data_IF_560235346362
#
_entry.id   IF_560235346362
#
_cell.length_a   1.000
_cell.length_b   1.000
_cell.length_c   1.000
_cell.angle_alpha   90.00
_cell.angle_beta   90.00
_cell.angle_gamma   90.00
#
_symmetry.space_group_name_H-M   'P 1'
#
loop_
_entity.id
_entity.type
_entity.pdbx_description
1 polymer ?
#
# COMPACT_ATOMS: atom_id res chain seq x y z
N UNK A 1 -2.44 16.55 -0.72
CA UNK A 1 -2.68 16.78 0.50
C UNK A 1 -1.76 18.42 0.81
N UNK A 2 -0.26 18.72 0.04
CA UNK A 2 0.50 19.85 0.38
C UNK A 2 -0.69 21.20 0.20
N UNK A 3 -1.54 21.09 -0.37
CA UNK A 3 -3.21 22.66 -0.18
C UNK A 3 -3.45 22.42 1.08
N UNK A 4 -3.75 21.50 1.85
CA UNK A 4 -4.54 21.31 3.44
C UNK A 4 -2.72 21.75 4.33
N UNK A 5 -1.96 21.06 4.11
CA UNK A 5 -0.45 21.59 5.12
C UNK A 5 -0.58 23.11 4.71
N UNK A 6 -0.74 23.60 3.51
CA UNK A 6 -0.59 25.13 3.40
C UNK A 6 -2.02 25.86 4.53
N UNK A 7 -3.08 25.55 4.38
CA UNK A 7 -4.15 25.72 5.04
C UNK A 7 -4.01 25.49 6.44
N UNK A 8 -3.72 24.64 6.69
CA UNK A 8 -3.20 24.84 8.22
C UNK A 8 -1.82 25.66 8.87
N UNK A 9 -0.78 25.77 8.00
CA UNK A 9 -0.10 26.87 8.20
C UNK A 9 -0.67 28.21 8.21
N UNK A 10 -1.05 28.52 7.01
CA UNK A 10 -1.83 30.22 7.29
C UNK A 10 -2.49 30.28 8.06
N UNK A 11 -3.32 29.47 8.71
CA UNK A 11 -4.73 29.69 9.54
C UNK A 11 -4.10 29.53 11.14
N UNK A 12 -2.52 29.22 10.92
CA UNK A 12 -2.10 28.94 12.25
C UNK A 12 -2.66 27.89 13.51
N UNK A 13 -3.19 26.68 12.56
CA UNK A 13 -3.39 25.74 13.31
C UNK A 13 -2.55 25.00 14.63
N UNK A 14 -2.94 24.50 15.30
CA UNK A 14 -1.73 23.62 16.23
C UNK A 14 -2.07 22.33 16.80
N UNK A 15 -3.32 21.80 16.19
CA UNK A 15 -4.12 20.22 16.11
C UNK A 15 -3.33 19.42 15.58
N UNK A 16 -4.00 18.46 15.85
CA UNK A 16 -3.40 17.06 14.56
C UNK A 16 -3.78 17.31 13.18
N UNK A 17 -3.42 16.81 12.49
CA UNK A 17 -4.53 16.53 11.17
C UNK A 17 -4.77 15.26 10.99
N UNK A 18 -5.48 14.67 10.88
CA UNK A 18 -6.31 13.16 10.15
C UNK A 18 -6.75 13.18 9.05
N UNK A 19 -6.32 12.04 8.45
CA UNK A 19 -6.61 11.88 6.72
C UNK A 19 -7.52 10.66 7.08
N UNK A 20 -9.04 10.95 7.84
CA UNK A 20 -10.09 9.94 8.06
C UNK A 20 -10.28 9.24 7.35
N UNK A 21 -10.13 9.25 5.43
CA UNK A 21 -10.78 8.13 5.07
C UNK A 21 -9.59 8.50 3.88
N UNK A 22 -9.35 7.59 3.42
CA UNK A 22 -8.21 7.42 2.28
C UNK A 22 -8.09 5.68 1.40
N UNK A 23 -8.10 5.97 -0.02
CA UNK A 23 -7.61 4.38 -0.60
C UNK A 23 -7.35 4.98 -1.95
N UNK A 24 -6.76 3.65 -2.90
CA UNK A 24 -6.99 3.94 -4.70
C UNK A 24 -8.18 4.42 -5.17
N UNK A 25 -9.31 4.59 -4.64
CA UNK A 25 -10.39 4.58 -5.28
C UNK A 25 -12.23 4.90 -4.20
N UNK A 26 -12.95 5.37 -4.91
CA UNK A 26 -14.17 5.48 -4.09
C UNK A 26 -15.05 4.66 -4.50
N UNK A 27 -15.02 3.94 -5.69
CA UNK A 27 -16.60 3.30 -6.54
C UNK A 27 -16.06 2.09 -5.92
N UNK A 28 -17.54 1.61 -5.21
CA UNK A 28 -17.76 0.53 -4.53
C UNK A 28 -17.29 -1.15 -5.30
N UNK A 29 -17.08 -0.80 -6.88
CA UNK A 29 -16.64 -2.30 -7.09
C UNK A 29 -15.61 -2.36 -8.45
N UNK A 30 -14.22 -2.26 -7.17
CA UNK A 30 -13.16 -1.77 -8.76
C UNK A 30 -12.32 -3.43 -8.18
N UNK A 31 -12.34 -4.19 -9.28
CA UNK A 31 -11.07 -5.27 -9.38
C UNK A 31 -9.55 -4.78 -8.64
N UNK A 32 -9.30 -3.63 -8.72
CA UNK A 32 -7.67 -3.40 -8.37
C UNK A 32 -7.76 -3.49 -6.88
N UNK A 33 -8.77 -2.96 -6.33
CA UNK A 33 -8.36 -3.28 -4.88
C UNK A 33 -8.35 -4.71 -4.51
N UNK A 34 -8.12 -5.65 -4.94
CA UNK A 34 -8.21 -7.35 -5.27
C UNK A 34 -6.87 -7.51 -5.10
N UNK A 35 -6.01 -6.76 -5.92
CA UNK A 35 -4.98 -6.94 -6.95
C UNK A 35 -3.71 -6.61 -6.16
N UNK A 36 -2.74 -7.78 -6.60
CA UNK A 36 -1.28 -6.98 -5.75
C UNK A 36 -0.83 -5.88 -6.30
N UNK A 37 -1.13 -5.22 -6.91
CA UNK A 37 -0.91 -3.28 -7.37
C UNK A 37 -1.88 -2.96 -6.15
N UNK A 38 -2.15 -3.24 -5.55
CA UNK A 38 -3.70 -2.33 -4.42
C UNK A 38 -2.39 -2.33 -3.83
N UNK A 39 -1.66 -3.41 -2.62
CA UNK A 39 -0.75 -3.42 -1.79
C UNK A 39 0.23 -2.26 -2.07
N UNK A 40 1.14 -2.40 -3.60
CA UNK A 40 1.96 -1.23 -4.13
C UNK A 40 1.58 -0.48 -3.65
N UNK A 41 0.23 -0.02 -4.39
CA UNK A 41 -0.34 1.41 -4.46
C UNK A 41 -0.37 1.59 -3.16
N UNK A 42 -0.99 1.40 -2.02
CA UNK A 42 -1.10 1.82 -0.94
C UNK A 42 0.57 1.46 0.05
N UNK A 43 1.75 1.12 -0.22
CA UNK A 43 2.83 1.36 0.37
C UNK A 43 3.95 2.67 -0.79
N UNK A 44 3.54 2.55 -1.73
CA UNK A 44 3.70 3.59 -2.53
C UNK A 44 3.51 4.99 -1.78
N UNK A 45 1.99 4.93 -1.60
CA UNK A 45 1.33 6.19 -1.25
C UNK A 45 1.91 7.02 0.36
N UNK A 46 1.90 5.61 1.23
CA UNK A 46 2.47 6.14 2.41
C UNK A 46 3.94 6.29 2.45
N UNK A 47 4.74 5.58 1.42
CA UNK A 47 6.20 6.46 1.66
C UNK A 47 6.46 7.41 1.00
N UNK A 48 5.49 7.84 0.05
CA UNK A 48 5.55 9.94 -0.68
C UNK A 48 4.88 10.46 0.45
N UNK A 49 4.03 10.33 1.40
CA UNK A 49 2.62 11.29 1.97
C UNK A 49 2.50 11.06 3.27
N UNK A 50 3.59 10.21 3.95
CA UNK A 50 3.08 9.48 5.54
C UNK A 50 3.50 10.67 6.65
N UNK A 51 4.37 12.02 6.09
CA UNK A 51 4.79 12.68 6.92
C UNK A 51 3.92 13.72 7.13
N UNK A 52 2.55 14.01 6.06
CA UNK A 52 1.69 14.80 5.28
C UNK A 52 0.86 14.97 6.43
N UNK A 53 0.06 13.76 7.55
CA UNK A 53 -0.69 13.57 8.50
C UNK A 53 0.04 13.11 9.75
N UNK A 54 -0.90 13.11 10.75
CA UNK A 54 -0.45 12.46 11.82
C UNK A 54 -0.82 11.44 11.66
N UNK A 55 -2.38 10.57 10.94
CA UNK A 55 -3.09 9.82 11.19
C UNK A 55 -3.60 9.63 9.82
N UNK A 56 -3.93 8.70 9.46
CA UNK A 56 -4.09 7.87 7.86
C UNK A 56 -5.18 6.91 8.46
N UNK A 57 -6.35 6.66 8.24
CA UNK A 57 -7.76 5.48 8.37
C UNK A 57 -7.73 5.05 6.79
N UNK A 58 -7.11 4.25 6.50
CA UNK A 58 -7.63 3.50 5.41
C UNK A 58 -9.18 2.68 5.29
N UNK A 59 -9.99 3.58 4.06
CA UNK A 59 -11.38 2.65 3.96
C UNK A 59 -11.25 1.48 3.13
N UNK A 60 -11.53 0.20 3.44
CA UNK A 60 -11.90 0.17 5.22
C UNK A 60 -11.33 -0.93 5.77
N UNK A 61 -11.73 -1.48 6.61
CA UNK A 61 -11.53 -2.48 7.11
C UNK A 61 -11.91 -3.79 6.68
N UNK A 62 -13.21 -3.69 6.39
CA UNK A 62 -14.07 -4.91 6.17
C UNK A 62 -15.25 -4.60 4.93
N UNK A 63 -15.60 -5.85 4.62
CA UNK A 63 -16.43 -5.98 3.22
C UNK A 63 -18.17 -5.65 4.17
N UNK A 64 -17.88 -6.22 5.22
CA UNK A 64 -19.12 -5.92 6.47
C UNK A 64 -19.05 -4.71 5.97
N UNK A 65 -20.01 -3.97 4.73
CA UNK A 65 -20.27 -2.46 5.06
C UNK A 65 -21.26 -2.46 3.75
N UNK A 66 -22.07 -1.41 4.15
CA UNK A 66 -23.23 -1.71 3.43
C UNK A 66 -24.17 -0.40 2.59
N UNK A 67 -22.78 0.26 2.52
CA UNK A 67 -23.14 1.43 1.67
C UNK A 67 -23.74 1.04 0.00
N UNK A 68 -23.64 0.13 -0.25
CA UNK A 68 -24.25 -0.36 -1.52
C UNK A 68 -24.94 -1.53 -1.72
N UNK A 69 -24.93 -2.54 -0.71
CA UNK A 69 -25.43 -3.74 -0.47
C UNK A 69 -24.03 -4.88 -0.55
N UNK A 70 -24.71 -5.85 -0.20
CA UNK A 70 -23.16 -7.12 0.11
C UNK A 70 -23.60 -7.62 -1.31
N UNK A 71 -22.40 -7.74 -1.47
CA UNK A 71 -22.02 -8.80 -2.63
C UNK A 71 -22.25 -10.67 -2.51
N UNK A 72 -22.49 -11.23 -3.60
CA UNK A 72 -22.78 -12.38 -3.14
C UNK A 72 -21.27 -13.39 -3.00
N UNK A 73 -20.41 -12.87 -3.97
CA UNK A 73 -18.99 -13.13 -4.38
C UNK A 73 -18.03 -12.79 -3.33
N UNK A 74 -17.20 -14.13 -2.37
CA UNK A 74 -16.29 -13.77 -1.97
C UNK A 74 -15.18 -12.37 -2.34
N UNK A 75 -15.23 -12.44 -2.94
CA UNK A 75 -14.18 -10.91 -3.78
C UNK A 75 -14.70 -10.16 -5.27
N UNK A 76 -15.03 -8.94 -4.97
CA UNK A 76 -15.83 -8.24 -5.90
C UNK A 76 -15.61 -6.96 -6.06
N UNK A 77 -14.28 -6.33 -5.53
CA UNK A 77 -14.18 -5.31 -5.07
C UNK A 77 -14.37 -4.62 -4.58
N UNK A 78 -15.07 -5.25 -3.21
CA UNK A 78 -15.19 -4.20 -2.37
C UNK A 78 -14.60 -3.55 -1.48
N UNK A 79 -14.86 -2.59 -0.82
CA UNK A 79 -13.69 -1.58 0.06
C UNK A 79 -13.14 -2.13 0.97
N UNK A 80 -13.66 -3.07 1.70
CA UNK A 80 -12.74 -4.08 2.67
C UNK A 80 -11.21 -4.08 2.33
N UNK A 81 -10.49 -4.13 3.83
CA UNK A 81 -9.25 -5.27 3.67
C UNK A 81 -9.65 -6.92 3.65
N UNK A 82 -10.87 -7.02 4.08
CA UNK A 82 -10.83 -8.65 4.37
C UNK A 82 -12.42 -8.21 3.77
N UNK A 83 -12.92 -9.62 3.36
CA UNK A 83 -13.62 -10.01 2.36
C UNK A 83 -15.00 -10.42 3.97
N UNK A 84 -16.17 -10.12 3.31
CA UNK A 84 -17.30 -10.44 3.98
C UNK A 84 -17.14 -11.39 5.11
N UNK A 85 -16.36 -12.39 4.46
CA UNK A 85 -15.96 -14.02 5.08
C UNK A 85 -14.83 -14.32 5.94
N UNK A 86 -14.15 -13.24 6.03
CA UNK A 86 -12.91 -12.39 6.62
C UNK A 86 -11.67 -12.69 6.28
N UNK A 87 -11.75 -13.06 4.23
CA UNK A 87 -10.65 -13.35 3.97
C UNK A 87 -9.81 -11.95 3.92
N UNK A 88 -7.91 -12.46 4.27
CA UNK A 88 -7.25 -10.99 3.80
C UNK A 88 -6.90 -10.71 2.65
N UNK A 89 -7.19 -9.46 1.90
CA UNK A 89 -6.72 -9.37 0.91
C UNK A 89 -5.01 -8.81 0.42
N UNK A 90 -5.03 -8.37 -0.25
CA UNK A 90 -3.47 -7.59 -0.57
C UNK A 90 -3.40 -6.10 0.34
N UNK A 91 -4.49 -5.49 0.14
CA UNK A 91 -4.32 -3.91 0.88
C UNK A 91 -4.29 -4.44 2.27
N UNK A 92 -4.62 -5.66 2.55
CA UNK A 92 -4.50 -5.94 4.64
C UNK A 92 -3.23 -6.10 4.71
N UNK A 93 -2.34 -7.13 3.95
CA UNK A 93 -1.25 -7.57 4.37
C UNK A 93 0.35 -6.08 4.04
N UNK A 94 -0.36 -5.49 2.92
CA UNK A 94 0.66 -3.62 2.55
C UNK A 94 0.82 -3.26 4.50
N UNK A 95 -1.02 -2.98 4.80
CA UNK A 95 -0.92 -2.48 6.15
C UNK A 95 -0.06 -3.33 7.35
N UNK A 96 0.01 -4.74 7.04
CA UNK A 96 1.00 -5.62 7.93
C UNK A 96 2.50 -5.85 7.82
N UNK A 97 2.73 -5.25 6.46
CA UNK A 97 4.46 -4.92 6.37
C UNK A 97 4.40 -3.43 7.08
N UNK A 98 4.05 -2.31 6.26
CA UNK A 98 4.01 -1.02 6.88
C UNK A 98 3.96 -1.21 8.41
N UNK A 99 3.43 -1.75 8.97
CA UNK A 99 3.68 -1.80 10.47
C UNK A 99 4.93 -2.48 11.13
N UNK A 100 5.81 -3.47 10.45
CA UNK A 100 6.97 -3.69 10.64
C UNK A 100 7.77 -2.28 10.71
N UNK A 101 7.47 -1.54 9.77
CA UNK A 101 8.80 -0.59 9.41
C UNK A 101 9.13 0.24 10.74
N UNK A 102 10.09 0.73 10.88
CA UNK A 102 10.44 1.95 11.85
C UNK A 102 9.72 3.20 11.49
N UNK A 103 10.02 4.28 12.93
CA UNK A 103 9.17 5.64 12.73
C UNK A 103 9.84 6.98 12.03
N UNK A 104 11.24 6.59 11.33
CA UNK A 104 12.45 7.15 11.06
C UNK A 104 12.58 7.27 9.32
N UNK A 105 11.59 7.40 8.54
CA UNK A 105 11.94 7.39 6.85
C UNK A 105 13.54 7.81 6.86
N UNK A 106 14.07 6.65 5.90
CA UNK A 106 15.12 6.91 5.20
C UNK A 106 15.10 7.32 3.96
N UNK A 107 15.61 8.48 3.15
CA UNK A 107 16.20 8.37 1.57
C UNK A 107 16.40 7.02 1.01
N UNK A 108 16.31 6.29 -0.15
CA UNK A 108 16.58 5.45 -0.63
C UNK A 108 16.51 6.00 -1.89
N UNK A 109 17.86 5.36 -2.47
CA UNK A 109 18.51 5.42 -4.21
C UNK A 109 19.01 4.25 -4.85
N UNK A 110 19.00 3.58 -5.71
CA UNK A 110 19.67 2.42 -6.46
C UNK A 110 20.03 3.00 -7.83
N UNK A 111 20.58 1.88 -8.45
CA UNK A 111 21.25 1.95 -9.72
C UNK A 111 20.34 0.66 -10.37
N UNK A 112 19.70 0.98 -11.82
CA UNK A 112 19.74 -0.11 -12.34
C UNK A 112 18.10 -0.60 -12.41
N UNK A 113 17.56 -0.28 -11.46
CA UNK A 113 16.53 -0.61 -10.69
C UNK A 113 15.53 -0.06 -11.93
N UNK A 114 14.40 -0.99 -12.71
CA UNK A 114 13.38 -0.55 -13.42
C UNK A 114 12.30 0.64 -13.18
N UNK A 115 11.51 1.05 -13.95
CA UNK A 115 10.72 2.43 -13.79
C UNK A 115 9.60 2.00 -12.85
N UNK A 116 9.36 0.72 -12.43
CA UNK A 116 8.27 0.31 -11.53
C UNK A 116 8.76 -0.35 -10.02
N UNK A 117 9.73 -0.29 -10.24
CA UNK A 117 10.39 -1.23 -8.67
C UNK A 117 10.83 0.49 -7.88
N UNK A 118 9.61 0.33 -6.58
CA UNK A 118 10.47 1.04 -5.87
C UNK A 118 10.89 0.65 -4.25
N UNK A 119 11.38 1.38 -3.47
CA UNK A 119 11.37 0.77 -2.12
C UNK A 119 11.40 1.67 -0.93
N UNK A 120 10.78 1.64 0.22
CA UNK A 120 10.47 2.33 1.58
C UNK A 120 11.68 1.85 2.42
N UNK A 121 12.43 2.93 2.85
CA UNK A 121 13.47 2.31 4.12
C UNK A 121 13.00 3.40 5.32
N UNK A 122 13.34 2.51 6.75
CA UNK A 122 12.52 3.06 7.65
C UNK A 122 13.19 2.58 8.87
N UNK A 123 13.87 2.96 9.42
CA UNK A 123 14.89 2.83 10.96
C UNK A 123 14.13 2.82 12.51
N UNK A 124 14.60 1.89 13.02
CA UNK A 124 13.62 1.97 14.51
C UNK A 124 15.05 1.76 15.32
N UNK A 125 14.62 1.38 16.72
CA UNK A 125 15.64 0.59 17.86
C UNK A 125 16.15 -1.14 17.43
N UNK A 126 15.76 -1.39 16.56
CA UNK A 126 15.31 -2.93 16.11
C UNK A 126 16.96 -2.67 14.58
N UNK A 127 16.88 -1.44 13.98
CA UNK A 127 17.77 -1.53 12.91
C UNK A 127 16.87 -1.04 12.18
N UNK A 128 17.15 -1.50 10.59
CA UNK A 128 16.76 -0.93 9.13
C UNK A 128 16.01 -1.66 8.66
N UNK A 129 14.52 -1.25 8.43
CA UNK A 129 13.30 -2.60 7.69
C UNK A 129 13.47 -1.43 6.41
N UNK A 130 13.50 -2.32 5.24
CA UNK A 130 13.34 -1.99 3.89
C UNK A 130 12.10 -2.97 3.14
N UNK A 131 10.99 -2.45 2.88
CA UNK A 131 9.78 -2.53 1.79
C UNK A 131 9.99 -2.23 0.41
N UNK A 132 10.15 -3.39 -0.54
CA UNK A 132 10.69 -3.24 -1.66
C UNK A 132 9.35 -3.31 -2.37
N UNK A 133 8.47 -3.00 -3.43
CA UNK A 133 7.66 -3.18 -4.26
C UNK A 133 7.18 -2.24 -5.84
N UNK A 134 6.39 -3.29 -6.42
CA UNK A 134 6.59 -2.67 -7.60
C UNK A 134 5.13 -2.45 -8.27
N UNK A 135 4.82 -1.10 -8.63
CA UNK A 135 3.63 -0.31 -8.64
C UNK A 135 3.47 0.09 -10.16
N UNK A 136 1.92 -0.53 -10.60
CA UNK A 136 1.93 -0.06 -11.85
C UNK A 136 0.88 1.10 -12.19
N UNK A 137 1.28 2.21 -12.46
CA UNK A 137 -0.16 2.93 -12.54
C UNK A 137 -1.41 2.73 -13.39
N UNK A 138 -1.20 2.14 -14.23
CA UNK A 138 -2.65 1.53 -15.68
C UNK A 138 -2.70 0.43 -15.46
N UNK A 139 -2.74 -0.44 -13.99
CA UNK A 139 -3.05 -1.13 -14.30
C UNK A 139 -4.44 -1.53 -14.54
N UNK A 140 -4.47 -3.22 -15.35
CA UNK A 140 -5.99 -3.46 -15.69
C UNK A 140 -6.24 -4.80 -15.49
N UNK A 141 -7.28 -5.66 -14.85
CA UNK A 141 -7.72 -6.95 -14.61
C UNK A 141 -7.12 -8.16 -15.37
N UNK A 142 -6.36 -8.53 -15.03
CA UNK A 142 -5.52 -9.99 -15.38
C UNK A 142 -4.38 -9.71 -16.09
N UNK A 143 -3.59 -8.57 -15.71
CA UNK A 143 -2.53 -8.13 -15.68
C UNK A 143 -1.64 -8.49 -14.59
N UNK A 144 -0.79 -9.92 -14.50
CA UNK A 144 -0.55 -10.59 -13.26
C UNK A 144 1.53 -10.22 -13.49
N UNK A 145 1.65 -9.13 -14.59
CA UNK A 145 2.80 -8.49 -14.65
C UNK A 145 3.39 -7.45 -15.57
N UNK A 146 3.89 -6.69 -16.25
CA UNK A 146 4.58 -6.22 -16.77
C UNK A 146 5.10 -6.78 -17.88
N UNK A 147 4.17 -6.62 -19.06
CA UNK A 147 4.46 -7.52 -20.52
C UNK A 147 5.54 -7.40 -20.89
N UNK A 148 7.16 -7.05 -20.29
CA UNK A 148 8.46 -7.03 -20.93
C UNK A 148 8.79 -7.99 -21.63
N UNK A 149 8.88 -8.21 -22.84
CA UNK A 149 10.10 -9.64 -23.61
C UNK A 149 10.90 -9.96 -22.43
N UNK A 150 10.83 -10.99 -22.58
CA UNK A 150 11.55 -11.88 -21.30
C UNK A 150 12.77 -11.99 -22.20
N UNK A 151 13.58 -11.36 -21.91
CA UNK A 151 14.87 -11.91 -22.21
C UNK A 151 15.10 -13.25 -21.76
N UNK A 152 16.26 -13.83 -22.22
CA UNK A 152 16.09 -15.07 -21.60
C UNK A 152 17.82 -15.20 -20.37
N UNK A 153 18.61 -14.09 -19.97
CA UNK A 153 19.50 -14.50 -19.92
C UNK A 153 19.39 -13.66 -18.29
N UNK A 154 18.38 -13.19 -17.59
CA UNK A 154 18.43 -12.89 -15.98
C UNK A 154 17.12 -13.47 -15.21
N UNK A 155 17.37 -14.62 -14.86
CA UNK A 155 17.02 -14.99 -13.95
C UNK A 155 17.05 -14.82 -12.27
N UNK A 156 16.01 -13.46 -12.50
CA UNK A 156 16.52 -12.93 -10.66
C UNK A 156 14.88 -13.24 -9.81
N UNK A 157 15.51 -14.08 -8.73
CA UNK A 157 14.28 -14.85 -8.01
C UNK A 157 13.52 -13.22 -7.09
N UNK A 158 12.25 -13.04 -7.18
CA UNK A 158 11.57 -12.38 -6.08
C UNK A 158 12.25 -12.47 -4.53
N UNK A 159 12.95 -12.03 -4.02
CA UNK A 159 13.56 -12.26 -2.94
C UNK A 159 12.37 -11.41 -2.06
N UNK A 160 11.48 -11.79 -0.95
CA UNK A 160 10.88 -11.41 -0.33
C UNK A 160 12.11 -11.66 1.05
N UNK A 161 13.41 -11.10 1.29
CA UNK A 161 14.18 -11.31 2.19
C UNK A 161 13.53 -11.54 3.44
N UNK A 162 12.92 -12.72 4.14
CA UNK A 162 13.00 -12.94 5.25
C UNK A 162 13.68 -13.46 5.69
N UNK A 163 14.35 -12.23 6.99
CA UNK A 163 15.75 -12.67 7.86
C UNK A 163 15.08 -13.16 9.15
N UNK A 164 13.81 -13.43 9.54
CA UNK A 164 13.32 -14.42 10.55
C UNK A 164 11.90 -15.09 10.21
N UNK A 165 12.77 -16.04 10.63
CA UNK A 165 11.76 -17.63 10.88
C UNK A 165 10.34 -17.22 11.78
N UNK A 166 9.08 -17.54 10.65
CA UNK A 166 8.01 -18.21 11.41
C UNK A 166 7.51 -19.64 10.88
N UNK A 167 8.17 -20.04 12.37
CA UNK A 167 7.40 -21.70 12.41
C UNK A 167 6.44 -21.36 13.48
N UNK A 168 5.01 -22.17 13.85
CA UNK A 168 4.27 -21.79 15.06
C UNK A 168 3.47 -20.78 14.97
#
# INVERSE_FOLDING_TARGET
MKGVRKILTDTGFKGEFHMNEWGSTWHPYSPTRESANEAAFIVKTMNEVSQEADYFAYWCLSDIYNQVGYGKEAFHGNYGMMSFDGLRKPNYFAHQLLSRLGREQVAVSGKDIDGLTHALAAKSDKGMQVAVYSFINEWVPGDATPKKKRDRKTSNHLLILNPFNCIE
#
